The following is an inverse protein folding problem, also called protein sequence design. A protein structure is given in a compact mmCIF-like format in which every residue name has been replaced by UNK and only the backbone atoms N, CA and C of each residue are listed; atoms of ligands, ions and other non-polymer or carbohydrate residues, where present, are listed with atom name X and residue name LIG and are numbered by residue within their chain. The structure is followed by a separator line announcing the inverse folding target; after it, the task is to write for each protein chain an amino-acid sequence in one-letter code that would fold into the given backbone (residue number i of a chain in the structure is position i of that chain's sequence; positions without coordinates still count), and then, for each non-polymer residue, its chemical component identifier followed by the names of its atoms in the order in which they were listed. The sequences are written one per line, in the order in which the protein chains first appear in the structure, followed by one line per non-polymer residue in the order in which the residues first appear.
data_IF_148567164333
#
_entry.id   IF_148567164333
#
_cell.length_a   1.000
_cell.length_b   1.000
_cell.length_c   1.000
_cell.angle_alpha   90.00
_cell.angle_beta   90.00
_cell.angle_gamma   90.00
#
_symmetry.space_group_name_H-M   'P 1'
#
loop_
_entity.id
_entity.type
_entity.pdbx_description
1 polymer ?
#
# COMPACT_ATOMS: atom_id res chain seq x y z
N UNK A 1 56.68 -20.65 71.77
CA UNK A 1 55.48 -20.10 72.34
C UNK A 1 55.09 -18.62 72.10
N UNK A 2 56.04 -17.62 71.92
CA UNK A 2 55.60 -16.08 71.42
C UNK A 2 55.65 -16.46 70.04
N UNK A 3 56.96 -16.61 69.41
CA UNK A 3 56.82 -17.23 67.73
C UNK A 3 55.84 -18.02 67.11
N UNK A 4 55.57 -19.04 68.11
CA UNK A 4 53.90 -19.80 67.61
C UNK A 4 52.99 -18.96 67.75
N UNK A 5 52.55 -17.97 68.26
CA UNK A 5 51.55 -17.38 68.97
C UNK A 5 51.32 -16.19 68.02
N UNK A 6 52.29 -15.78 67.57
CA UNK A 6 52.18 -14.95 66.61
C UNK A 6 52.08 -15.41 64.96
N UNK A 7 52.46 -16.47 64.91
CA UNK A 7 52.42 -17.42 64.08
C UNK A 7 50.65 -17.72 63.52
N UNK A 8 50.22 -17.93 64.41
CA UNK A 8 48.69 -18.43 64.70
C UNK A 8 47.95 -17.52 64.86
N UNK A 9 48.04 -16.48 65.56
CA UNK A 9 47.32 -14.85 65.07
C UNK A 9 47.49 -14.47 63.35
N UNK A 10 49.00 -14.65 62.78
CA UNK A 10 48.88 -14.35 61.61
C UNK A 10 48.16 -14.71 60.67
N UNK A 11 48.00 -16.40 60.86
CA UNK A 11 47.16 -17.57 59.89
C UNK A 11 45.75 -17.18 60.09
N UNK A 12 45.07 -16.52 61.92
CA UNK A 12 43.64 -16.46 61.72
C UNK A 12 43.63 -14.89 61.03
N UNK A 13 44.65 -14.30 60.82
CA UNK A 13 44.33 -13.01 60.40
C UNK A 13 44.04 -12.83 58.93
N UNK A 14 44.65 -13.84 58.17
CA UNK A 14 44.64 -14.25 56.76
C UNK A 14 43.35 -15.28 56.49
N UNK A 15 43.20 -16.33 57.39
CA UNK A 15 41.70 -16.71 57.28
C UNK A 15 40.64 -15.53 57.38
N UNK A 16 40.67 -14.57 58.69
CA UNK A 16 39.51 -13.59 58.42
C UNK A 16 39.31 -12.80 57.30
N UNK A 17 40.60 -12.35 56.95
CA UNK A 17 40.75 -11.41 55.39
C UNK A 17 40.24 -12.66 54.49
N UNK A 18 41.10 -13.63 54.22
CA UNK A 18 39.94 -14.62 53.46
C UNK A 18 38.54 -14.82 53.63
N UNK A 19 37.71 -14.41 54.50
CA UNK A 19 36.23 -14.84 54.90
C UNK A 19 35.71 -13.46 54.64
N UNK A 20 36.52 -12.15 54.92
CA UNK A 20 36.10 -11.37 54.44
C UNK A 20 36.06 -10.93 52.99
N UNK A 21 36.70 -11.32 51.95
CA UNK A 21 36.88 -11.18 50.95
C UNK A 21 35.80 -12.09 50.20
N UNK A 22 35.81 -13.28 50.62
CA UNK A 22 34.56 -14.30 50.26
C UNK A 22 33.32 -13.92 50.40
N UNK A 23 33.30 -13.12 51.32
CA UNK A 23 31.81 -12.39 51.87
C UNK A 23 31.62 -10.71 51.78
N UNK A 24 31.97 -10.06 50.79
CA UNK A 24 32.08 -8.86 50.14
C UNK A 24 31.85 -9.42 48.76
N UNK A 25 32.70 -10.62 48.00
CA UNK A 25 32.46 -11.48 46.38
C UNK A 25 31.38 -11.77 46.54
N UNK A 26 30.58 -12.88 47.81
CA UNK A 26 29.24 -13.07 47.90
C UNK A 26 27.97 -12.06 47.66
N UNK A 27 28.23 -10.96 48.20
CA UNK A 27 27.55 -10.00 48.43
C UNK A 27 27.28 -9.01 47.31
N UNK A 28 27.97 -8.49 46.76
CA UNK A 28 28.50 -7.84 45.27
C UNK A 28 27.83 -8.90 44.42
N UNK A 29 28.35 -10.16 44.07
CA UNK A 29 27.59 -11.04 43.38
C UNK A 29 26.28 -11.23 43.21
N UNK A 30 25.90 -11.53 44.13
CA UNK A 30 24.37 -11.86 44.46
C UNK A 30 23.39 -10.68 44.10
N UNK A 31 24.54 -9.20 44.18
CA UNK A 31 23.25 -7.68 43.67
C UNK A 31 23.38 -7.65 42.61
N UNK A 32 24.95 -7.84 41.91
CA UNK A 32 25.21 -7.90 40.09
C UNK A 32 24.30 -8.60 39.91
N UNK A 33 24.42 -9.71 40.49
CA UNK A 33 23.25 -11.04 39.99
C UNK A 33 21.83 -10.67 39.96
N UNK A 34 21.16 -10.19 41.25
CA UNK A 34 20.06 -9.89 41.41
C UNK A 34 19.50 -8.27 40.81
N UNK A 35 20.49 -7.72 40.52
CA UNK A 35 20.58 -6.58 39.67
C UNK A 35 20.13 -6.21 38.05
N UNK A 36 21.39 -7.74 37.50
CA UNK A 36 21.32 -8.37 35.96
C UNK A 36 20.14 -9.22 35.61
N UNK A 37 19.73 -9.58 36.67
CA UNK A 37 18.48 -9.94 36.38
C UNK A 37 17.06 -9.56 36.70
N UNK A 38 17.35 -7.76 37.38
CA UNK A 38 16.60 -7.26 37.19
C UNK A 38 16.07 -5.92 36.01
N UNK A 39 17.58 -5.93 35.63
CA UNK A 39 17.92 -5.56 34.19
C UNK A 39 17.09 -6.06 33.25
N UNK A 40 17.21 -7.44 33.15
CA UNK A 40 16.99 -8.26 32.04
C UNK A 40 15.41 -8.29 32.09
N UNK A 41 14.51 -8.21 32.43
CA UNK A 41 13.19 -8.20 33.18
C UNK A 41 12.69 -6.38 32.55
N UNK A 42 13.12 -5.77 31.76
CA UNK A 42 12.48 -5.07 31.08
C UNK A 42 12.73 -4.84 30.02
N UNK A 43 11.60 -5.09 28.91
CA UNK A 43 11.36 -4.86 27.69
C UNK A 43 11.01 -3.39 27.39
N UNK A 44 11.99 -2.56 26.56
CA UNK A 44 11.50 -1.15 25.90
C UNK A 44 10.58 -1.64 24.84
N UNK A 45 9.34 -1.18 25.06
CA UNK A 45 7.88 -1.48 24.55
C UNK A 45 7.91 0.02 23.63
N UNK A 46 7.66 0.14 22.20
CA UNK A 46 7.41 2.05 22.03
C UNK A 46 6.34 2.23 22.99
N UNK A 47 5.91 3.53 22.56
CA UNK A 47 4.99 3.80 23.41
C UNK A 47 3.30 3.60 22.76
N UNK A 48 3.66 3.64 21.11
CA UNK A 48 2.32 3.08 20.54
C UNK A 48 1.76 1.60 20.75
N UNK A 49 2.92 0.88 21.27
CA UNK A 49 2.47 -0.66 21.42
C UNK A 49 2.30 -1.05 22.73
N UNK A 50 2.29 -0.08 23.67
CA UNK A 50 2.21 -0.42 25.57
C UNK A 50 0.30 -0.58 25.96
N UNK A 51 -0.22 0.07 25.06
CA UNK A 51 -1.65 0.05 25.38
C UNK A 51 -1.76 -1.53 24.65
N UNK A 52 -1.60 -2.21 23.79
CA UNK A 52 -2.03 -3.11 22.68
C UNK A 52 -1.71 -4.64 23.76
N UNK A 53 -0.21 -4.55 24.19
CA UNK A 53 0.29 -5.42 25.14
C UNK A 53 0.26 -4.99 26.70
N UNK A 54 -0.58 -4.32 27.25
CA UNK A 54 -1.63 -4.17 28.15
C UNK A 54 -2.40 -4.92 28.03
N UNK A 55 -3.24 -4.31 27.19
CA UNK A 55 -4.72 -5.17 26.69
C UNK A 55 -4.48 -6.93 26.53
N UNK A 56 -3.68 -7.28 25.65
CA UNK A 56 -3.43 -9.06 25.69
C UNK A 56 -3.26 -9.56 26.65
N UNK A 57 -2.03 -9.03 27.68
CA UNK A 57 -1.90 -9.78 28.90
C UNK A 57 -3.04 -9.78 29.88
N UNK A 58 -3.30 -8.45 29.73
CA UNK A 58 -5.08 -8.89 30.90
C UNK A 58 -5.50 -10.24 29.91
N UNK A 59 -5.96 -10.14 29.23
CA UNK A 59 -7.00 -10.73 28.05
C UNK A 59 -6.52 -12.54 28.59
N UNK A 60 -5.10 -12.30 28.62
CA UNK A 60 -3.96 -13.84 28.53
C UNK A 60 -3.87 -14.38 30.30
N UNK A 61 -4.51 -13.29 31.36
CA UNK A 61 -4.31 -13.56 32.63
C UNK A 61 -3.08 -13.47 32.99
N UNK A 62 -2.49 -12.82 32.50
CA UNK A 62 -1.10 -12.74 32.53
C UNK A 62 -0.29 -11.14 33.14
N UNK A 63 0.59 -11.45 34.02
CA UNK A 63 1.02 -10.36 34.71
C UNK A 63 1.88 -9.16 33.52
N UNK A 64 1.97 -7.89 33.32
CA UNK A 64 1.95 -7.40 32.31
C UNK A 64 3.28 -6.87 32.72
N UNK A 65 4.33 -7.52 32.53
CA UNK A 65 5.89 -7.41 33.17
C UNK A 65 6.81 -8.06 31.69
N UNK A 66 8.11 -7.71 31.97
CA UNK A 66 9.07 -8.00 30.91
C UNK A 66 8.76 -9.75 30.28
N UNK A 67 8.93 -10.48 31.46
CA UNK A 67 8.83 -11.94 30.88
C UNK A 67 7.67 -12.41 30.14
N UNK A 68 6.30 -11.95 30.68
CA UNK A 68 5.73 -12.32 29.86
C UNK A 68 5.65 -11.38 28.32
N UNK A 69 5.76 -10.21 28.27
CA UNK A 69 5.90 -9.91 26.81
C UNK A 69 7.12 -10.36 26.10
N UNK A 70 8.15 -11.29 26.66
CA UNK A 70 9.17 -12.13 25.78
C UNK A 70 8.71 -13.12 25.90
N UNK A 71 7.89 -13.75 26.34
CA UNK A 71 7.23 -14.88 26.35
C UNK A 71 6.25 -14.94 24.73
N UNK A 72 5.51 -13.84 24.86
CA UNK A 72 4.49 -13.27 23.83
C UNK A 72 5.58 -13.14 22.60
N UNK A 73 6.54 -12.97 22.38
CA UNK A 73 7.49 -12.19 21.50
C UNK A 73 8.07 -14.11 20.78
N UNK A 74 8.28 -14.84 21.89
CA UNK A 74 8.94 -16.23 21.26
C UNK A 74 7.43 -16.94 20.49
N UNK A 75 6.46 -16.76 20.88
CA UNK A 75 5.01 -16.82 20.05
C UNK A 75 4.82 -16.77 18.91
N UNK A 76 5.38 -15.62 18.91
CA UNK A 76 5.75 -15.14 17.63
C UNK A 76 5.94 -15.63 16.38
N UNK A 77 5.41 -16.21 15.37
CA UNK A 77 6.22 -17.14 14.04
C UNK A 77 7.36 -16.38 13.89
N UNK A 78 8.77 -16.45 13.79
CA UNK A 78 9.43 -15.80 13.18
C UNK A 78 9.84 -15.30 12.03
N UNK A 79 8.48 -16.30 11.10
CA UNK A 79 8.20 -15.60 9.48
C UNK A 79 7.53 -14.54 9.57
N UNK A 80 7.06 -14.11 10.22
CA UNK A 80 6.26 -12.75 10.38
C UNK A 80 7.20 -11.32 10.90
N UNK A 81 8.35 -11.58 11.82
CA UNK A 81 9.03 -10.47 12.25
C UNK A 81 10.68 -10.70 11.25
N UNK A 82 10.76 -9.58 10.26
CA UNK A 82 11.81 -9.27 9.56
C UNK A 82 13.05 -8.55 11.12
N UNK A 83 14.05 -9.07 10.89
CA UNK A 83 14.71 -8.70 12.18
C UNK A 83 15.27 -7.06 11.71
N UNK A 84 14.72 -6.32 12.65
CA UNK A 84 15.28 -5.26 12.74
C UNK A 84 17.26 -5.42 13.49
N UNK A 85 17.35 -5.04 12.97
CA UNK A 85 19.28 -4.50 13.38
C UNK A 85 19.13 -3.57 14.61
N UNK A 86 19.74 -4.45 15.70
CA UNK A 86 19.70 -3.69 16.64
C UNK A 86 20.41 -2.03 16.31
N UNK A 87 19.83 -0.96 16.40
CA UNK A 87 21.08 0.12 16.59
C UNK A 87 21.62 0.14 17.71
N UNK A 88 23.27 0.46 17.78
CA UNK A 88 24.19 0.64 18.88
C UNK A 88 23.98 2.36 18.50
N UNK A 89 23.92 2.72 19.89
CA UNK A 89 23.75 4.02 20.32
C UNK A 89 24.80 4.40 19.66
N UNK A 90 24.54 5.62 18.34
CA UNK A 90 25.59 6.29 18.46
C UNK A 90 25.54 7.82 19.47
N UNK A 91 26.61 7.79 20.22
CA UNK A 91 26.72 8.63 21.08
C UNK A 91 27.57 9.96 20.25
N UNK A 92 26.78 10.77 19.97
CA UNK A 92 27.21 12.04 19.31
C UNK A 92 28.08 12.72 20.01
N UNK A 93 29.51 12.31 19.88
CA UNK A 93 30.61 13.35 20.46
C UNK A 93 30.67 14.57 18.86
N UNK A 94 30.09 15.55 18.79
CA UNK A 94 30.74 16.49 18.32
C UNK A 94 31.71 16.86 18.06
N UNK A 95 32.46 16.22 17.70
CA UNK A 95 34.09 16.97 17.11
C UNK A 95 34.83 17.40 16.08
N UNK A 96 34.17 19.00 15.83
CA UNK A 96 34.11 19.79 15.54
C UNK A 96 36.19 20.15 15.13
N UNK A 97 36.43 19.39 13.96
CA UNK A 97 37.77 19.36 13.22
C UNK A 97 37.87 20.62 12.35
N UNK A 98 38.39 21.54 12.59
CA UNK A 98 38.41 22.46 11.17
C UNK A 98 39.67 22.03 10.64
N UNK A 99 39.52 21.31 9.62
CA UNK A 99 40.44 20.88 8.64
C UNK A 99 40.88 21.96 7.43
N UNK A 100 41.95 23.39 7.93
CA UNK A 100 42.25 24.08 6.47
C UNK A 100 43.23 23.43 5.40
N UNK A 101 42.88 23.66 4.31
CA UNK A 101 43.31 23.44 3.38
C UNK A 101 44.55 22.96 3.37
N UNK A 102 44.94 21.64 2.75
CA UNK A 102 46.40 20.90 2.01
C UNK A 102 46.17 20.03 1.61
N UNK A 103 46.56 19.89 0.30
CA UNK A 103 47.16 19.13 -0.45
C UNK A 103 46.97 17.85 -0.56
N UNK A 104 46.02 17.22 -1.15
CA UNK A 104 46.74 15.83 -2.52
C UNK A 104 47.96 15.07 -2.17
N UNK A 105 47.56 13.69 -1.67
CA UNK A 105 48.46 13.05 -2.72
C UNK A 105 48.80 11.61 -1.89
N UNK A 106 48.24 10.02 -2.66
CA UNK A 106 48.95 9.22 -1.95
C UNK A 106 47.77 8.44 -0.99
N UNK A 107 47.23 7.04 -1.84
CA UNK A 107 46.87 5.55 -0.65
C UNK A 107 47.25 4.76 -1.56
N UNK A 108 48.20 3.71 -1.21
CA UNK A 108 48.45 2.67 -2.05
C UNK A 108 47.59 1.48 -2.05
N UNK A 109 48.00 0.85 -3.13
CA UNK A 109 47.24 -0.69 -3.23
C UNK A 109 47.23 -1.52 -2.66
N UNK A 110 46.13 -2.47 -2.35
CA UNK A 110 45.81 -3.43 -1.57
C UNK A 110 44.66 -3.70 -0.80
N UNK A 111 43.27 -3.35 -1.28
CA UNK A 111 42.41 -4.18 -0.41
C UNK A 111 41.24 -4.58 -1.54
N UNK A 112 41.07 -5.83 -1.65
CA UNK A 112 40.21 -6.66 -2.69
C UNK A 112 38.72 -6.89 -1.56
N UNK A 113 37.60 -6.30 -2.59
CA UNK A 113 36.45 -6.10 -2.03
C UNK A 113 36.09 -7.21 -2.73
N UNK A 114 35.09 -8.35 -2.20
CA UNK A 114 34.28 -9.56 -2.80
C UNK A 114 32.98 -8.95 -2.52
N UNK A 115 32.17 -8.76 -3.53
CA UNK A 115 30.95 -8.47 -3.61
C UNK A 115 29.87 -9.70 -3.03
N UNK A 116 29.07 -9.17 -2.44
CA UNK A 116 28.34 -10.14 -1.99
C UNK A 116 26.27 -9.12 -1.93
N UNK A 117 25.89 -10.00 -2.58
CA UNK A 117 24.62 -8.99 -2.99
C UNK A 117 23.10 -8.72 -1.82
N UNK A 118 22.58 -7.66 -1.93
CA UNK A 118 21.31 -7.50 -1.45
C UNK A 118 21.11 -6.21 -0.63
N UNK A 119 21.60 -5.07 -1.13
CA UNK A 119 20.66 -4.01 -0.23
C UNK A 119 20.61 -3.01 -1.44
N UNK A 120 18.95 -3.11 -1.64
CA UNK A 120 18.72 -1.61 -2.46
C UNK A 120 18.83 -0.63 -1.63
N UNK A 121 19.60 0.63 -1.50
CA UNK A 121 18.86 1.61 -0.53
C UNK A 121 17.63 2.38 -1.53
N UNK A 122 16.72 2.52 -0.56
CA UNK A 122 15.90 2.86 -1.10
C UNK A 122 15.87 4.88 -0.59
N UNK A 123 16.73 5.49 -1.85
CA UNK A 123 16.25 6.94 -1.48
C UNK A 123 15.33 7.45 -1.56
N UNK A 124 14.59 8.12 -0.38
CA UNK A 124 13.66 8.88 -0.31
C UNK A 124 13.64 10.22 -0.95
N UNK A 125 13.41 10.74 -1.73
CA UNK A 125 13.34 11.67 -2.51
C UNK A 125 12.05 12.40 -1.57
N UNK A 126 12.67 13.57 -1.13
CA UNK A 126 12.22 14.59 0.08
C UNK A 126 11.96 14.42 0.87
N UNK A 127 13.11 14.35 2.02
CA UNK A 127 13.44 15.02 3.19
C UNK A 127 13.90 16.27 3.08
N UNK A 128 12.87 17.20 3.43
CA UNK A 128 12.97 18.50 3.34
C UNK A 128 13.78 18.43 5.09
N UNK A 129 14.80 18.87 5.44
CA UNK A 129 15.55 19.24 6.38
C UNK A 129 15.40 20.94 6.46
N UNK A 130 14.60 20.67 7.23
CA UNK A 130 13.99 21.95 8.14
C UNK A 130 15.77 22.58 9.03
N UNK A 131 16.25 23.61 8.98
CA UNK A 131 17.05 23.90 10.09
C UNK A 131 16.53 24.71 11.22
N UNK A 132 17.04 24.02 12.27
CA UNK A 132 16.37 24.45 13.58
C UNK A 132 17.39 25.87 13.76
N UNK A 133 17.56 26.83 13.02
CA UNK A 133 17.78 27.66 13.79
C UNK A 133 17.63 29.17 12.31
N UNK A 134 16.64 29.83 12.37
CA UNK A 134 16.17 31.32 11.85
C UNK A 134 16.87 31.94 11.08
N UNK A 135 16.63 32.20 9.57
CA UNK A 135 16.57 33.04 8.65
C UNK A 135 18.07 32.97 7.87
N UNK A 136 18.61 32.81 6.70
CA UNK A 136 19.39 33.09 5.83
C UNK A 136 20.44 31.60 6.02
N UNK A 137 20.18 30.22 5.71
CA UNK A 137 20.80 29.53 5.44
C UNK A 137 20.77 28.82 3.95
N UNK A 138 21.16 28.80 2.78
CA UNK A 138 21.15 28.01 1.48
C UNK A 138 20.77 26.96 1.82
N UNK A 139 19.96 26.51 1.10
CA UNK A 139 19.46 24.74 1.17
C UNK A 139 20.09 24.33 0.29
N UNK A 140 21.21 22.99 0.26
CA UNK A 140 21.59 22.26 -0.72
C UNK A 140 21.17 20.85 -0.83
N UNK A 141 20.51 20.34 -1.68
CA UNK A 141 19.95 19.30 -2.08
C UNK A 141 21.01 18.29 -2.33
N UNK A 142 21.25 16.90 -1.69
CA UNK A 142 22.30 16.07 -2.22
C UNK A 142 21.35 15.07 -2.87
N UNK A 143 21.41 14.61 -4.14
CA UNK A 143 20.45 13.90 -4.73
C UNK A 143 21.98 12.78 -5.17
N UNK A 144 21.69 11.39 -4.80
CA UNK A 144 22.91 10.23 -5.19
C UNK A 144 22.24 9.74 -6.46
N UNK A 145 23.44 9.81 -7.14
CA UNK A 145 23.27 8.77 -8.41
C UNK A 145 24.05 7.66 -8.08
N UNK A 146 23.59 6.92 -8.28
CA UNK A 146 23.59 5.36 -8.12
C UNK A 146 24.42 4.65 -9.59
N UNK A 147 25.81 5.09 -10.08
CA UNK A 147 26.82 3.98 -10.88
C UNK A 147 27.67 4.74 -10.06
N UNK A 148 29.30 4.00 -9.69
CA UNK A 148 30.26 4.09 -9.63
C UNK A 148 31.32 4.93 -10.79
N UNK A 149 31.87 6.16 -10.48
CA UNK A 149 32.66 7.03 -11.08
C UNK A 149 32.36 8.33 -10.65
N UNK A 150 33.28 8.78 -9.81
CA UNK A 150 33.45 10.46 -9.55
C UNK A 150 32.85 11.02 -9.34
N UNK A 151 32.82 11.95 -7.68
CA UNK A 151 32.16 13.13 -7.27
C UNK A 151 32.44 14.36 -8.47
N UNK A 152 31.60 14.64 -9.01
CA UNK A 152 31.60 16.17 -9.92
C UNK A 152 31.13 16.88 -8.74
N UNK A 153 31.46 17.88 -8.45
CA UNK A 153 31.31 19.34 -7.58
C UNK A 153 31.09 20.17 -8.54
N UNK A 154 30.01 20.20 -8.65
CA UNK A 154 28.87 21.12 -9.20
C UNK A 154 29.70 22.56 -9.21
N UNK A 155 30.99 22.68 -9.42
CA UNK A 155 30.80 24.29 -9.39
C UNK A 155 30.35 25.12 -10.68
N UNK A 156 28.87 25.17 -10.04
CA UNK A 156 28.60 26.69 -10.83
C UNK A 156 27.06 26.84 -10.23
N UNK A 157 26.69 27.90 -9.17
CA UNK A 157 25.79 27.40 -8.51
C UNK A 157 24.89 28.63 -9.25
N UNK A 158 24.43 28.95 -10.89
CA UNK A 158 23.73 29.76 -11.25
C UNK A 158 23.41 29.30 -12.17
N UNK A 159 23.37 27.89 -12.99
CA UNK A 159 22.79 27.22 -13.66
C UNK A 159 21.62 25.73 -13.79
N UNK A 160 21.44 25.64 -12.46
CA UNK A 160 20.58 24.36 -11.65
C UNK A 160 19.40 24.90 -11.99
N UNK A 161 19.12 25.62 -11.92
CA UNK A 161 17.50 26.21 -12.49
C UNK A 161 17.11 26.62 -14.00
N UNK A 162 18.00 26.59 -14.53
CA UNK A 162 18.06 27.31 -16.09
C UNK A 162 18.11 26.21 -17.21
N UNK A 163 18.15 24.92 -16.77
CA UNK A 163 18.43 23.46 -17.86
C UNK A 163 17.04 22.93 -17.55
N UNK A 164 16.12 23.23 -17.11
CA UNK A 164 14.70 22.67 -17.41
C UNK A 164 14.67 22.05 -18.75
N UNK A 165 15.23 21.29 -19.56
CA UNK A 165 14.41 20.82 -21.27
C UNK A 165 12.75 20.61 -20.41
N UNK A 166 12.50 21.59 -20.43
CA UNK A 166 10.16 20.99 -20.20
C UNK A 166 10.21 20.16 -21.36
N UNK A 167 10.67 18.69 -21.55
CA UNK A 167 10.33 17.81 -22.66
C UNK A 167 8.73 17.59 -22.21
N UNK A 168 8.19 18.63 -22.96
CA UNK A 168 6.67 18.80 -22.86
C UNK A 168 6.47 17.52 -23.17
N UNK A 169 5.71 16.36 -22.33
CA UNK A 169 5.31 15.25 -22.40
C UNK A 169 4.20 15.67 -23.17
N UNK A 170 3.77 14.65 -24.34
CA UNK A 170 2.64 14.75 -24.64
C UNK A 170 1.49 14.56 -23.82
N UNK A 171 0.17 15.75 -23.84
CA UNK A 171 -1.11 15.84 -22.95
C UNK A 171 -1.86 14.48 -23.52
N UNK A 172 -2.24 13.83 -22.61
CA UNK A 172 -3.19 11.95 -22.17
C UNK A 172 -4.03 12.74 -22.43
N UNK A 173 -5.60 11.93 -23.34
CA UNK A 173 -6.38 12.39 -23.15
C UNK A 173 -7.05 10.68 -22.74
N UNK A 174 -7.86 11.06 -21.52
CA UNK A 174 -8.20 9.94 -20.45
C UNK A 174 -10.09 10.20 -20.45
N UNK A 175 -10.79 9.00 -20.36
CA UNK A 175 -12.01 8.59 -20.31
C UNK A 175 -12.42 7.89 -19.32
N UNK A 176 -13.47 8.04 -18.06
CA UNK A 176 -14.04 7.43 -16.83
C UNK A 176 -15.08 7.09 -17.35
N UNK A 177 -15.57 5.60 -17.39
CA UNK A 177 -16.84 5.34 -17.65
C UNK A 177 -18.03 5.35 -16.91
N UNK A 178 -18.94 5.85 -16.43
CA UNK A 178 -20.19 5.66 -15.73
C UNK A 178 -21.36 5.26 -16.23
N UNK A 179 -21.65 3.73 -16.07
CA UNK A 179 -22.95 3.15 -16.42
C UNK A 179 -22.84 1.71 -15.45
N UNK A 180 -23.65 1.40 -15.35
CA UNK A 180 -24.32 -0.20 -15.02
C UNK A 180 -23.78 -1.40 -15.37
N UNK A 181 -23.58 -2.18 -15.54
CA UNK A 181 -23.70 -3.66 -15.88
C UNK A 181 -24.78 -4.35 -16.04
N UNK A 182 -25.03 -5.12 -17.42
CA UNK A 182 -26.29 -6.25 -17.85
C UNK A 182 -26.01 -7.24 -16.65
N UNK A 183 -26.71 -7.21 -15.50
CA UNK A 183 -26.59 -8.34 -14.70
C UNK A 183 -27.12 -9.92 -15.23
N UNK A 184 -25.88 -10.58 -14.45
CA UNK A 184 -26.01 -12.14 -15.10
C UNK A 184 -25.44 -12.30 -15.89
N UNK A 185 -25.44 -11.20 -17.39
CA UNK A 185 -25.27 -11.29 -18.64
C UNK A 185 -23.61 -11.00 -18.91
N UNK A 186 -22.77 -11.58 -18.97
CA UNK A 186 -21.70 -11.64 -19.13
C UNK A 186 -20.97 -11.23 -20.46
N UNK A 187 -21.59 -12.16 -21.56
CA UNK A 187 -21.65 -11.49 -22.85
C UNK A 187 -22.41 -10.56 -23.23
N UNK A 188 -23.25 -9.79 -22.75
CA UNK A 188 -24.17 -8.71 -22.96
C UNK A 188 -23.75 -7.47 -22.34
N UNK A 189 -23.10 -8.04 -21.54
CA UNK A 189 -22.13 -6.65 -20.77
C UNK A 189 -20.65 -6.14 -21.16
N UNK A 190 -20.21 -7.23 -21.61
CA UNK A 190 -18.93 -7.07 -23.02
C UNK A 190 -19.42 -6.52 -24.29
N UNK A 191 -20.18 -6.81 -24.45
CA UNK A 191 -21.33 -6.07 -26.08
C UNK A 191 -21.63 -4.37 -25.42
N UNK A 192 -22.12 -3.85 -23.97
CA UNK A 192 -21.82 -2.87 -23.22
C UNK A 192 -20.63 -2.55 -23.44
N UNK A 193 -19.29 -3.17 -22.91
CA UNK A 193 -18.17 -2.55 -22.60
C UNK A 193 -18.01 -1.83 -23.52
N UNK A 194 -17.78 -2.95 -24.90
CA UNK A 194 -17.01 -2.49 -26.33
C UNK A 194 -17.64 -1.16 -26.98
N UNK A 195 -19.12 -1.30 -27.02
CA UNK A 195 -19.77 0.65 -27.48
C UNK A 195 -18.98 1.98 -26.59
N UNK A 196 -18.88 1.42 -25.15
CA UNK A 196 -18.60 2.51 -24.75
C UNK A 196 -17.40 2.96 -25.02
N UNK A 197 -16.60 1.95 -24.99
CA UNK A 197 -15.21 1.68 -25.45
C UNK A 197 -14.31 2.34 -26.49
N UNK A 198 -15.50 1.96 -27.64
CA UNK A 198 -15.87 2.60 -29.02
C UNK A 198 -15.91 4.12 -28.88
N UNK A 199 -16.85 4.33 -27.76
CA UNK A 199 -17.42 5.86 -28.14
C UNK A 199 -16.35 7.09 -27.29
N UNK A 200 -15.43 6.03 -26.21
CA UNK A 200 -14.48 6.68 -25.82
C UNK A 200 -13.23 6.89 -26.76
N UNK A 201 -13.06 5.99 -27.58
CA UNK A 201 -11.99 5.75 -28.75
C UNK A 201 -12.19 6.78 -30.23
N UNK A 202 -13.91 7.30 -29.97
CA UNK A 202 -14.04 8.12 -31.08
C UNK A 202 -13.97 9.09 -30.63
N UNK A 203 -13.98 9.86 -28.96
CA UNK A 203 -13.61 11.10 -28.83
C UNK A 203 -11.83 11.56 -28.71
N UNK A 204 -11.16 10.57 -29.06
CA UNK A 204 -9.30 10.92 -28.80
C UNK A 204 -9.15 10.39 -27.43
N UNK A 205 -9.81 9.33 -26.84
CA UNK A 205 -9.57 8.77 -25.50
C UNK A 205 -7.88 7.75 -26.33
N UNK A 206 -7.16 8.22 -24.90
CA UNK A 206 -6.12 6.72 -24.82
C UNK A 206 -5.99 5.89 -23.88
N UNK A 207 -6.84 6.59 -22.75
CA UNK A 207 -6.78 5.44 -21.66
C UNK A 207 -8.35 5.68 -21.12
N UNK A 208 -9.11 4.36 -20.97
CA UNK A 208 -10.21 4.40 -20.27
C UNK A 208 -10.45 3.36 -19.18
N UNK A 209 -11.26 4.04 -18.62
CA UNK A 209 -11.23 3.11 -17.06
C UNK A 209 -13.07 2.99 -16.66
N UNK A 210 -13.04 1.68 -16.33
CA UNK A 210 -14.43 1.21 -15.91
C UNK A 210 -14.71 1.34 -14.54
N UNK A 211 -15.50 1.10 -13.91
CA UNK A 211 -16.26 0.65 -12.84
C UNK A 211 -16.10 -0.22 -12.16
N UNK A 212 -15.65 -0.27 -10.65
CA UNK A 212 -15.84 -2.30 -10.06
C UNK A 212 -16.59 -2.80 -10.28
N UNK A 213 -15.73 -3.77 -10.45
CA UNK A 213 -17.18 -5.51 -10.51
C UNK A 213 -17.98 -4.81 -11.86
N UNK A 214 -17.60 -4.33 -13.14
CA UNK A 214 -18.71 -3.95 -13.93
C UNK A 214 -18.68 -4.99 -15.02
N UNK A 215 -18.10 -6.45 -15.21
CA UNK A 215 -17.95 -7.60 -15.90
C UNK A 215 -18.22 -8.22 -14.39
N UNK A 216 -19.30 -9.13 -14.45
CA UNK A 216 -19.85 -9.53 -13.30
C UNK A 216 -20.79 -9.47 -12.42
N UNK A 217 -20.75 -7.84 -12.47
CA UNK A 217 -21.91 -6.88 -11.47
C UNK A 217 -21.38 -7.27 -9.74
N UNK A 218 -21.72 -5.79 -9.34
CA UNK A 218 -21.59 -5.88 -8.19
C UNK A 218 -22.72 -6.22 -7.32
N UNK A 219 -22.68 -6.62 -6.67
CA UNK A 219 -23.53 -7.66 -5.91
C UNK A 219 -24.72 -6.42 -4.74
N UNK A 220 -25.34 -5.66 -5.05
CA UNK A 220 -26.09 -4.64 -4.31
C UNK A 220 -27.27 -5.19 -3.61
N UNK A 221 -28.11 -5.69 -4.71
CA UNK A 221 -29.32 -6.18 -4.06
C UNK A 221 -29.15 -8.26 -4.39
N UNK A 222 -28.08 -8.70 -4.43
CA UNK A 222 -28.02 -10.21 -4.10
C UNK A 222 -28.17 -10.55 -3.01
N UNK A 223 -29.22 -11.41 -2.65
CA UNK A 223 -29.33 -11.74 -1.10
C UNK A 223 -29.02 -13.39 -1.94
N UNK A 224 -27.74 -13.77 -0.97
CA UNK A 224 -26.93 -14.87 -0.80
C UNK A 224 -27.58 -15.93 -0.22
N UNK A 225 -28.40 -15.82 1.14
CA UNK A 225 -29.28 -16.91 1.78
C UNK A 225 -28.52 -17.98 2.72
N UNK A 226 -27.25 -16.68 3.11
CA UNK A 226 -26.09 -17.56 3.96
C UNK A 226 -26.50 -17.09 5.52
N UNK A 227 -27.70 -16.07 5.69
CA UNK A 227 -27.71 -16.62 7.35
C UNK A 227 -28.33 -17.31 8.27
N UNK A 228 -29.25 -18.43 7.26
CA UNK A 228 -29.54 -19.48 7.85
C UNK A 228 -28.71 -20.68 7.50
N UNK A 229 -28.22 -21.06 8.77
CA UNK A 229 -27.65 -22.08 8.69
C UNK A 229 -28.19 -23.59 8.73
N UNK A 230 -29.51 -23.17 8.17
CA UNK A 230 -30.03 -24.46 8.14
C UNK A 230 -30.26 -24.80 6.34
N UNK A 231 -30.01 -24.02 5.27
CA UNK A 231 -29.54 -24.06 3.93
C UNK A 231 -28.47 -25.02 3.39
N UNK A 232 -28.23 -25.63 2.73
CA UNK A 232 -26.60 -26.27 1.97
C UNK A 232 -27.05 -24.97 1.07
N UNK A 233 -25.51 -25.41 1.04
CA UNK A 233 -24.85 -24.31 -0.23
C UNK A 233 -25.10 -24.82 -1.87
N UNK A 234 -25.62 -26.07 -1.87
CA UNK A 234 -26.02 -26.73 -3.00
C UNK A 234 -27.39 -26.30 -3.59
N UNK A 235 -28.43 -25.48 -2.48
CA UNK A 235 -30.10 -24.86 -2.59
C UNK A 235 -29.59 -23.11 -3.06
N UNK A 236 -28.41 -22.70 -3.26
CA UNK A 236 -28.36 -21.17 -3.52
C UNK A 236 -28.43 -21.30 -4.36
N UNK A 237 -29.15 -21.07 -5.47
CA UNK A 237 -29.44 -21.11 -6.97
C UNK A 237 -28.77 -19.71 -6.68
N UNK A 238 -28.70 -18.60 -6.22
CA UNK A 238 -28.55 -17.01 -6.51
C UNK A 238 -27.20 -17.30 -6.56
N UNK A 239 -26.19 -17.52 -5.79
CA UNK A 239 -24.63 -17.96 -5.75
C UNK A 239 -24.00 -18.59 -6.94
N UNK A 240 -25.00 -19.78 -7.16
CA UNK A 240 -24.88 -20.22 -8.70
C UNK A 240 -24.66 -19.61 -9.72
N UNK A 241 -25.83 -18.83 -10.07
CA UNK A 241 -26.05 -17.64 -11.14
C UNK A 241 -24.98 -16.69 -10.83
N UNK A 242 -24.44 -16.37 -9.39
CA UNK A 242 -23.24 -15.21 -9.55
C UNK A 242 -22.20 -15.32 -9.69
N UNK A 243 -21.90 -17.03 -9.47
CA UNK A 243 -20.53 -17.53 -9.95
C UNK A 243 -20.29 -17.89 -11.39
N UNK A 244 -21.31 -18.74 -11.60
CA UNK A 244 -21.56 -18.85 -13.58
C UNK A 244 -21.46 -17.26 -14.61
N UNK A 245 -22.07 -16.37 -13.42
CA UNK A 245 -21.43 -15.24 -14.42
C UNK A 245 -20.14 -14.67 -14.35
N UNK A 246 -19.30 -14.98 -13.21
CA UNK A 246 -18.35 -14.43 -13.21
C UNK A 246 -16.95 -14.90 -13.99
N UNK A 247 -15.71 -14.56 -14.29
CA UNK A 247 -14.81 -14.58 -15.15
C UNK A 247 -13.54 -15.36 -15.03
N UNK A 248 -13.24 -16.15 -15.82
CA UNK A 248 -11.51 -16.53 -15.32
C UNK A 248 -10.76 -15.51 -16.27
N UNK A 249 -9.45 -15.52 -15.15
CA UNK A 249 -8.09 -14.55 -15.14
C UNK A 249 -7.17 -15.78 -15.66
N UNK A 250 -6.34 -15.44 -16.32
CA UNK A 250 -6.89 -15.33 -18.05
C UNK A 250 -7.81 -16.22 -18.41
N UNK A 251 -8.45 -16.04 -19.67
CA UNK A 251 -9.90 -16.39 -19.84
C UNK A 251 -10.23 -15.70 -20.99
N UNK A 252 -11.36 -16.37 -21.65
CA UNK A 252 -11.79 -16.04 -22.97
C UNK A 252 -12.58 -14.55 -22.95
N UNK A 253 -13.47 -13.90 -21.54
CA UNK A 253 -13.90 -12.84 -21.81
C UNK A 253 -12.39 -11.82 -21.53
N UNK A 254 -11.13 -12.22 -21.45
CA UNK A 254 -10.06 -11.38 -21.46
C UNK A 254 -9.20 -11.17 -22.22
N UNK A 255 -9.20 -12.18 -23.15
CA UNK A 255 -8.83 -12.42 -24.62
C UNK A 255 -9.89 -11.40 -25.84
N UNK A 256 -10.70 -11.05 -25.16
CA UNK A 256 -11.93 -10.70 -25.97
C UNK A 256 -11.94 -9.13 -25.61
N UNK A 257 -11.49 -8.63 -24.13
CA UNK A 257 -11.48 -7.16 -23.53
C UNK A 257 -10.06 -6.53 -24.53
N UNK A 258 -8.91 -7.74 -24.52
CA UNK A 258 -7.85 -7.45 -25.11
C UNK A 258 -8.01 -7.22 -26.71
N UNK A 259 -8.49 -7.60 -27.32
CA UNK A 259 -8.70 -7.74 -28.70
C UNK A 259 -9.62 -6.03 -29.12
N UNK A 260 -10.45 -6.08 -28.09
CA UNK A 260 -11.15 -4.29 -27.95
C UNK A 260 -10.20 -3.35 -27.62
N UNK A 261 -9.53 -3.30 -27.10
CA UNK A 261 -8.02 -2.57 -26.65
C UNK A 261 -7.32 -2.60 -27.99
N UNK A 262 -7.16 -3.66 -28.31
CA UNK A 262 -5.99 -3.50 -29.96
C UNK A 262 -6.73 -2.77 -31.20
N UNK A 263 -8.08 -3.11 -31.30
CA UNK A 263 -9.07 -2.67 -32.31
C UNK A 263 -9.10 -1.19 -32.20
N UNK A 264 -9.30 -0.86 -30.99
CA UNK A 264 -9.70 0.84 -30.67
C UNK A 264 -8.41 1.62 -30.03
N UNK A 265 -7.30 0.56 -30.27
CA UNK A 265 -5.88 1.27 -29.65
C UNK A 265 -5.70 2.38 -28.35
N UNK A 266 -6.51 1.61 -27.04
CA UNK A 266 -6.88 2.46 -25.82
C UNK A 266 -6.33 1.20 -24.80
N UNK A 267 -5.55 2.47 -24.04
CA UNK A 267 -5.94 1.58 -22.70
C UNK A 267 -6.86 1.08 -21.62
N UNK A 268 -6.99 0.33 -21.14
CA UNK A 268 -7.71 -0.50 -20.53
C UNK A 268 -7.86 -0.72 -18.94
N UNK A 269 -8.46 -0.26 -17.82
CA UNK A 269 -8.62 -0.54 -16.70
C UNK A 269 -9.96 -0.89 -16.77
N UNK A 270 -10.30 -2.07 -16.44
CA UNK A 270 -11.03 -2.88 -15.94
C UNK A 270 -11.25 -3.95 -14.71
N UNK A 271 -12.67 -3.30 -14.04
CA UNK A 271 -13.08 -3.86 -12.50
C UNK A 271 -14.56 -5.18 -13.43
N UNK A 272 -13.70 -6.62 -12.49
CA UNK A 272 -14.01 -7.50 -12.77
C UNK A 272 -14.19 -8.34 -11.71
N UNK A 273 -15.78 -9.20 -11.66
CA UNK A 273 -15.56 -10.45 -10.87
C UNK A 273 -14.78 -11.50 -11.35
N UNK A 274 -13.78 -11.87 -10.95
CA UNK A 274 -12.81 -12.81 -11.03
C UNK A 274 -13.21 -14.10 -10.45
N UNK A 275 -13.14 -15.11 -10.96
CA UNK A 275 -13.53 -16.96 -10.13
C UNK A 275 -12.23 -17.35 -10.76
N UNK A 276 -11.95 -18.31 -9.16
CA UNK A 276 -10.79 -19.40 -9.10
C UNK A 276 -11.17 -20.20 -8.78
N UNK A 277 -11.47 -21.53 -8.98
CA UNK A 277 -11.84 -22.71 -8.71
C UNK A 277 -13.97 -22.20 -8.08
N UNK A 278 -14.27 -22.18 -7.07
CA UNK A 278 -15.58 -21.62 -6.61
C UNK A 278 -15.43 -20.73 -5.83
N UNK A 279 -14.05 -20.05 -6.06
CA UNK A 279 -13.71 -18.54 -4.79
C UNK A 279 -14.38 -17.61 -6.20
N UNK A 280 -14.84 -16.43 -5.48
CA UNK A 280 -14.70 -14.96 -6.11
C UNK A 280 -13.73 -14.29 -5.71
N UNK A 281 -13.23 -13.12 -6.61
CA UNK A 281 -12.78 -11.91 -6.19
C UNK A 281 -13.21 -10.80 -6.24
N UNK A 282 -13.02 -9.66 -6.08
CA UNK A 282 -12.78 -8.49 -7.27
C UNK A 282 -11.55 -7.94 -7.34
N UNK A 283 -11.40 -7.70 -9.04
CA UNK A 283 -10.50 -7.86 -9.51
C UNK A 283 -10.45 -6.56 -10.58
N UNK A 284 -9.14 -6.06 -10.71
CA UNK A 284 -8.90 -4.87 -11.37
C UNK A 284 -7.90 -5.04 -12.42
N UNK A 285 -8.09 -5.19 -13.81
CA UNK A 285 -7.31 -5.72 -14.60
C UNK A 285 -6.90 -4.55 -15.36
N UNK A 286 -5.56 -4.85 -15.96
CA UNK A 286 -4.95 -3.56 -17.03
C UNK A 286 -4.38 -4.19 -18.34
N UNK A 287 -4.48 -3.69 -19.39
CA UNK A 287 -4.73 -3.65 -20.57
C UNK A 287 -3.72 -2.91 -21.15
N UNK A 288 -3.00 -2.90 -22.53
CA UNK A 288 -2.44 -1.90 -23.27
C UNK A 288 -2.96 -1.68 -24.77
N UNK A 289 -2.80 -0.90 -25.74
CA UNK A 289 -3.01 0.02 -26.37
C UNK A 289 -3.27 -0.92 -27.66
N UNK A 290 -2.27 -2.28 -27.26
CA UNK A 290 -1.56 -3.03 -28.20
C UNK A 290 -2.29 -4.51 -28.22
N UNK A 291 -3.30 -5.02 -27.18
CA UNK A 291 -4.24 -5.69 -26.49
C UNK A 291 -3.24 -7.08 -25.54
N UNK A 292 -2.51 -6.61 -24.91
CA UNK A 292 -1.82 -7.03 -24.41
C UNK A 292 -1.98 -7.14 -22.44
N UNK A 293 -2.11 -8.11 -22.07
CA UNK A 293 -2.55 -8.39 -20.95
C UNK A 293 -1.34 -7.95 -19.69
N UNK A 294 -1.71 -6.98 -18.82
CA UNK A 294 -0.43 -6.64 -18.30
C UNK A 294 -0.93 -7.02 -17.25
N UNK A 295 -1.85 -7.55 -16.77
CA UNK A 295 -1.94 -7.90 -15.34
C UNK A 295 -3.27 -7.47 -14.28
N UNK A 296 -2.88 -7.88 -12.80
CA UNK A 296 -4.25 -8.15 -12.65
C UNK A 296 -3.84 -7.07 -10.54
N UNK A 297 -4.86 -6.60 -10.20
CA UNK A 297 -5.07 -6.53 -8.82
C UNK A 297 -6.24 -6.86 -8.03
N UNK A 298 -5.92 -7.85 -7.36
CA UNK A 298 -7.48 -8.11 -6.07
C UNK A 298 -7.26 -7.49 -5.49
N UNK A 299 -8.63 -6.96 -5.03
CA UNK A 299 -8.85 -6.13 -4.10
C UNK A 299 -8.59 -6.96 -2.27
N UNK A 300 -8.14 -6.17 -1.44
CA UNK A 300 -7.68 -6.43 -0.45
C UNK A 300 -8.84 -6.51 1.13
N UNK A 301 -9.34 -4.92 1.25
CA UNK A 301 -10.10 -4.76 2.00
C UNK A 301 -11.53 -5.01 1.35
N UNK A 302 -12.25 -6.02 1.45
CA UNK A 302 -13.59 -6.30 1.45
C UNK A 302 -14.10 -5.21 2.34
N UNK A 303 -15.67 -4.59 2.08
CA UNK A 303 -16.33 -3.54 2.94
C UNK A 303 -17.17 -4.25 3.76
N UNK A 304 -17.87 -4.09 4.98
CA UNK A 304 -18.95 -4.35 5.60
C UNK A 304 -19.95 -4.61 5.17
N UNK A 305 -20.43 -4.09 3.82
CA UNK A 305 -21.09 -4.23 2.82
C UNK A 305 -21.95 -5.82 3.36
N UNK A 306 -22.72 -6.51 3.84
CA UNK A 306 -23.29 -8.23 3.81
C UNK A 306 -23.04 -8.60 2.70
N UNK A 307 -23.18 -7.91 1.29
CA UNK A 307 -22.79 -8.88 0.01
C UNK A 307 -21.40 -9.02 -0.22
N UNK A 308 -20.39 -8.27 0.12
CA UNK A 308 -18.63 -8.69 0.00
C UNK A 308 -17.87 -9.42 0.25
N UNK A 309 -18.27 -9.25 2.11
CA UNK A 309 -17.36 -10.44 2.54
C UNK A 309 -18.66 -11.50 2.54
N UNK A 310 -19.12 -11.93 2.39
CA UNK A 310 -20.57 -12.93 2.13
C UNK A 310 -19.87 -14.08 0.65
N UNK A 311 -19.75 -13.09 -0.32
CA UNK A 311 -19.27 -13.79 -1.41
C UNK A 311 -17.67 -13.63 -2.12
N UNK A 312 -17.11 -12.31 -1.70
CA UNK A 312 -15.22 -12.23 -2.27
C UNK A 312 -14.96 -12.51 -1.28
N UNK A 313 -13.57 -13.13 -1.60
CA UNK A 313 -12.32 -13.37 -0.89
C UNK A 313 -11.06 -12.32 -0.57
N UNK A 314 -10.46 -11.83 0.31
CA UNK A 314 -9.43 -10.89 0.01
C UNK A 314 -8.30 -11.32 -1.13
N UNK A 315 -8.09 -10.48 -1.65
CA UNK A 315 -6.30 -10.87 -2.51
C UNK A 315 -5.44 -11.21 -1.83
N UNK A 316 -4.57 -11.87 -2.11
CA UNK A 316 -3.29 -12.84 -1.85
C UNK A 316 -2.03 -11.94 -1.57
N UNK A 317 -2.35 -11.28 -2.68
CA UNK A 317 -1.25 -10.63 -2.42
C UNK A 317 -1.37 -8.78 -1.90
N UNK A 318 -0.83 -8.55 -1.47
CA UNK A 318 -0.68 -7.12 -0.86
C UNK A 318 0.34 -6.32 -1.79
N UNK A 319 0.42 -6.12 -3.19
CA UNK A 319 0.87 -5.78 -3.88
C UNK A 319 0.12 -4.80 -5.12
N UNK A 320 0.73 -3.37 -5.09
CA UNK A 320 0.34 -2.86 -6.17
C UNK A 320 0.75 -2.30 -7.18
N UNK A 321 0.20 -2.92 -8.63
CA UNK A 321 1.11 -3.16 -9.63
C UNK A 321 0.78 -1.78 -10.32
N UNK A 322 2.11 -1.15 -10.57
CA UNK A 322 2.52 -0.14 -11.27
C UNK A 322 3.08 -0.17 -12.84
N UNK A 323 2.81 0.02 -14.08
CA UNK A 323 2.37 -0.25 -14.99
C UNK A 323 2.96 0.45 -16.24
N UNK A 324 4.79 1.05 -16.71
CA UNK A 324 5.70 1.83 -17.55
C UNK A 324 4.71 1.56 -18.66
N UNK A 325 3.75 2.67 -19.21
CA UNK A 325 3.15 2.69 -20.54
C UNK A 325 3.86 3.80 -21.36
N UNK A 326 3.54 3.71 -22.75
CA UNK A 326 3.21 5.15 -23.76
C UNK A 326 2.40 6.36 -23.21
N UNK A 327 1.56 6.21 -22.30
CA UNK A 327 1.17 7.07 -21.71
C UNK A 327 0.90 7.99 -20.28
N UNK A 328 2.06 7.67 -19.65
CA UNK A 328 2.26 7.22 -18.47
C UNK A 328 2.16 6.27 -17.60
N UNK A 329 2.76 5.90 -16.10
CA UNK A 329 2.79 4.97 -15.23
C UNK A 329 1.41 5.00 -14.79
N UNK A 330 0.45 4.21 -15.65
CA UNK A 330 -1.00 3.42 -14.75
C UNK A 330 -0.67 2.23 -13.74
N UNK A 331 -1.22 2.67 -12.10
CA UNK A 331 -1.76 2.16 -11.10
C UNK A 331 -2.78 2.33 -11.03
N UNK A 332 -3.32 1.33 -9.82
CA UNK A 332 -4.65 1.72 -10.03
C UNK A 332 -5.50 0.95 -8.48
N UNK A 333 -5.99 1.24 -7.63
CA UNK A 333 -6.69 0.30 -6.42
C UNK A 333 -8.27 0.57 -6.39
N UNK A 334 -9.06 -0.75 -6.16
CA UNK A 334 -10.22 -0.75 -6.31
C UNK A 334 -11.34 0.58 -4.92
N UNK A 335 -11.70 0.81 -4.79
CA UNK A 335 -12.94 1.11 -3.52
C UNK A 335 -11.99 1.18 -2.10
N UNK A 336 -12.40 0.34 -1.07
CA UNK A 336 -11.84 0.91 0.23
C UNK A 336 -10.43 0.42 0.41
N UNK A 337 -9.68 -0.36 -0.76
CA UNK A 337 -7.94 -0.58 -0.98
C UNK A 337 -7.63 1.19 -1.03
N UNK A 338 -8.36 2.04 -1.66
CA UNK A 338 -7.58 3.49 -1.41
C UNK A 338 -7.35 4.26 -0.17
N UNK A 339 -8.20 3.67 0.82
CA UNK A 339 -7.74 3.62 2.47
C UNK A 339 -6.91 3.27 2.85
N UNK A 340 -6.23 2.34 2.66
CA UNK A 340 -4.97 1.73 3.10
C UNK A 340 -3.70 2.37 2.60
N UNK A 341 -2.96 2.76 3.64
CA UNK A 341 -1.55 4.42 3.53
C UNK A 341 -0.61 3.34 3.20
N UNK A 342 -0.43 1.86 3.42
CA UNK A 342 0.68 0.92 2.70
C UNK A 342 0.29 0.71 1.09
N UNK A 343 -0.30 0.81 0.89
CA UNK A 343 -0.72 0.32 -0.86
C UNK A 343 -0.45 1.25 -1.62
N UNK A 344 -1.17 2.71 -0.73
CA UNK A 344 -1.46 3.99 -1.73
C UNK A 344 0.19 4.56 -1.75
N UNK A 345 1.05 3.96 -0.65
CA UNK A 345 2.41 4.23 -0.70
C UNK A 345 3.69 3.45 -1.71
N UNK A 346 2.67 2.30 -1.50
CA UNK A 346 3.54 1.53 -2.51
C UNK A 346 3.62 1.76 -3.84
N UNK A 347 2.17 2.42 -4.64
CA UNK A 347 1.84 3.25 -5.96
C UNK A 347 3.11 4.45 -6.05
N UNK A 348 3.01 5.36 -5.16
CA UNK A 348 3.79 6.15 -4.67
C UNK A 348 5.02 6.24 -4.96
N UNK A 349 5.60 4.85 -4.53
CA UNK A 349 6.93 4.39 -4.50
C UNK A 349 7.34 4.17 -6.06
N UNK A 350 6.51 3.48 -6.59
CA UNK A 350 6.89 3.00 -7.99
C UNK A 350 6.20 4.20 -9.27
N UNK A 351 6.07 5.19 -8.34
CA UNK A 351 6.33 6.62 -9.12
C UNK A 351 4.88 6.41 -9.96
N UNK A 352 3.34 6.32 -9.65
CA UNK A 352 2.25 6.73 -10.08
C UNK A 352 2.21 7.92 -10.81
N UNK A 353 1.93 7.83 -12.14
CA UNK A 353 1.47 9.25 -12.61
C UNK A 353 0.04 9.08 -12.80
N UNK A 354 -0.95 7.99 -13.39
CA UNK A 354 -2.45 7.93 -13.69
C UNK A 354 -2.71 7.14 -12.43
N UNK A 355 -3.54 7.53 -11.47
CA UNK A 355 -3.94 6.31 -10.57
C UNK A 355 -5.54 6.40 -10.84
N UNK A 356 -5.81 5.40 -11.25
CA UNK A 356 -7.10 4.70 -11.09
C UNK A 356 -8.02 4.27 -10.27
N UNK A 357 -8.83 4.77 -9.57
CA UNK A 357 -9.85 4.35 -8.25
C UNK A 357 -10.97 3.62 -8.91
N UNK A 358 -11.34 2.90 -9.26
CA UNK A 358 -13.07 2.22 -9.44
C UNK A 358 -13.61 2.00 -8.13
N UNK A 359 -14.59 2.66 -8.38
CA UNK A 359 -15.79 1.92 -7.16
C UNK A 359 -16.99 1.98 -7.14
N UNK A 360 -17.43 1.83 -6.01
CA UNK A 360 -19.11 1.34 -5.92
C UNK A 360 -19.93 2.28 -4.84
N UNK A 361 -18.83 3.07 -4.60
CA UNK A 361 -19.34 4.27 -3.33
C UNK A 361 -19.65 5.27 -3.71
N UNK A 362 -20.79 6.11 -4.17
CA UNK A 362 -21.66 7.15 -4.90
C UNK A 362 -21.42 8.38 -3.24
N UNK A 363 -20.78 7.85 -2.48
CA UNK A 363 -20.91 8.95 -1.52
C UNK A 363 -20.14 10.11 -1.94
N UNK A 364 -20.49 11.45 -1.06
CA UNK A 364 -19.61 12.35 -1.61
C UNK A 364 -18.35 12.79 -0.71
N UNK A 365 -18.34 11.91 0.76
CA UNK A 365 -17.03 11.54 1.29
C UNK A 365 -15.75 10.79 0.00
N UNK A 366 -16.53 10.06 -0.72
CA UNK A 366 -15.48 9.50 -1.94
C UNK A 366 -14.54 10.03 -2.51
N UNK A 367 -15.35 11.73 -3.10
CA UNK A 367 -14.60 12.47 -4.34
C UNK A 367 -13.61 13.49 -3.10
N UNK A 368 -14.22 13.75 -1.80
CA UNK A 368 -13.30 14.40 -1.01
C UNK A 368 -11.95 13.61 -0.95
N UNK A 369 -12.11 12.17 -0.46
CA UNK A 369 -10.71 11.35 -0.35
C UNK A 369 -9.82 10.89 -1.57
N UNK A 370 -10.44 11.11 -3.01
CA UNK A 370 -9.80 10.52 -3.98
C UNK A 370 -9.22 12.48 -4.18
N UNK A 371 -9.95 13.51 -4.02
CA UNK A 371 -9.19 14.88 -3.82
C UNK A 371 -7.58 14.99 -2.88
N UNK A 372 -8.08 14.04 -1.71
CA UNK A 372 -6.71 13.84 -1.12
C UNK A 372 -5.41 13.28 -1.34
N UNK A 373 -5.85 11.98 -2.48
CA UNK A 373 -4.87 11.13 -3.11
C UNK A 373 -4.31 11.99 -3.64
N UNK A 374 -5.16 12.48 -5.09
CA UNK A 374 -4.38 13.42 -5.79
C UNK A 374 -3.47 14.00 -5.66
N UNK A 375 -3.51 15.00 -4.64
CA UNK A 375 -2.34 15.84 -3.54
C UNK A 375 -1.72 14.96 -3.50
N UNK A 376 -1.80 14.15 -2.49
CA UNK A 376 -0.35 13.55 -1.59
C UNK A 376 0.13 12.38 -2.56
N UNK A 377 -0.41 11.96 -3.43
CA UNK A 377 0.23 10.88 -4.17
C UNK A 377 1.18 11.95 -5.39
N UNK A 378 0.63 13.40 -5.79
CA UNK A 378 0.71 14.35 -7.10
C UNK A 378 0.54 14.08 -8.34
N UNK A 379 -0.04 12.99 -8.37
CA UNK A 379 -0.86 11.79 -9.22
C UNK A 379 -2.42 12.73 -9.80
N UNK A 380 -2.31 12.26 -11.31
CA UNK A 380 -3.73 12.23 -11.63
C UNK A 380 -4.62 11.29 -10.92
N UNK A 381 -5.86 11.38 -10.53
CA UNK A 381 -6.73 10.57 -10.19
C UNK A 381 -8.23 10.31 -10.66
N UNK A 382 -7.91 9.19 -11.49
CA UNK A 382 -9.53 8.74 -12.13
C UNK A 382 -10.51 7.81 -11.98
N UNK A 383 -11.43 8.69 -11.04
CA UNK A 383 -12.32 7.78 -10.48
C UNK A 383 -13.64 7.17 -11.18
N UNK A 384 -13.93 5.92 -11.31
CA UNK A 384 -14.71 5.03 -12.32
C UNK A 384 -15.90 4.80 -11.03
N UNK A 385 -17.47 5.44 -10.98
CA UNK A 385 -18.62 4.89 -9.94
C UNK A 385 -19.41 4.53 -11.49
N UNK A 386 -20.43 3.27 -11.27
CA UNK A 386 -20.87 2.99 -12.26
C UNK A 386 -22.92 3.78 -11.27
N UNK A 387 -23.67 4.30 -12.84
CA UNK A 387 -24.94 4.77 -12.17
C UNK A 387 -25.57 3.53 -12.39
N UNK A 388 -26.74 3.30 -11.67
CA UNK A 388 -27.59 2.11 -11.17
C UNK A 388 -28.88 2.54 -11.07
N UNK A 389 -29.79 2.17 -11.60
CA UNK A 389 -31.23 2.29 -10.95
C UNK A 389 -31.54 0.72 -10.22
N UNK A 390 -32.94 0.49 -9.83
CA UNK A 390 -33.38 -0.92 -9.40
C UNK A 390 -33.28 -1.56 -10.39
N UNK A 391 -34.02 -1.32 -11.35
CA UNK A 391 -34.51 -2.78 -12.81
C UNK A 391 -33.35 -3.18 -13.10
N UNK A 392 -32.21 -2.35 -13.11
CA UNK A 392 -30.51 -3.12 -13.48
C UNK A 392 -30.26 -4.21 -12.78
N UNK A 393 -30.79 -4.58 -11.31
CA UNK A 393 -30.09 -6.02 -10.65
C UNK A 393 -31.92 -6.62 -10.75
N UNK A 394 -31.56 -8.10 -10.27
CA UNK A 394 -32.48 -8.79 -10.54
C UNK A 394 -34.26 -8.45 -9.39
N UNK A 395 -35.17 -8.80 -9.88
CA UNK A 395 -36.25 -8.50 -9.15
C UNK A 395 -37.15 -9.78 -9.08
N UNK A 396 -37.90 -10.14 -7.71
CA UNK A 396 -37.77 -9.25 -6.12
C UNK A 396 -36.73 -9.67 -5.34
N UNK A 397 -35.73 -9.16 -4.80
CA UNK A 397 -35.57 -9.39 -3.46
C UNK A 397 -36.29 -9.04 -2.09
N UNK A 398 -36.57 -9.93 -0.99
CA UNK A 398 -37.42 -9.50 -0.55
C UNK A 398 -37.07 -8.00 0.70
N UNK A 399 -35.64 -7.76 0.62
CA UNK A 399 -35.53 -6.81 0.93
C UNK A 399 -35.83 -5.02 0.30
N UNK A 400 -36.45 -5.35 -1.18
CA UNK A 400 -36.92 -4.18 -1.82
C UNK A 400 -37.73 -3.48 -1.14
N UNK A 401 -38.66 -4.01 -0.48
CA UNK A 401 -40.21 -2.93 -0.06
C UNK A 401 -40.70 -2.43 -1.22
N UNK A 402 -40.93 -0.94 -1.27
CA UNK A 402 -41.75 0.06 -2.63
C UNK A 402 -41.06 0.22 -3.55
N UNK A 403 -39.23 0.19 -3.17
CA UNK A 403 -38.59 0.63 -4.28
C UNK A 403 -38.90 0.64 -5.78
N UNK A 404 -39.36 1.99 -6.60
CA UNK A 404 -39.76 1.98 -8.05
C UNK A 404 -38.32 1.29 -8.86
N UNK A 405 -38.93 1.00 -9.77
CA UNK A 405 -38.05 0.36 -10.93
C UNK A 405 -37.00 1.65 -11.47
N UNK A 406 -36.78 2.73 -11.39
CA UNK A 406 -36.62 3.28 -12.04
C UNK A 406 -35.71 4.41 -10.80
N UNK A 407 -36.05 3.86 -9.48
CA UNK A 407 -35.25 4.62 -8.62
C UNK A 407 -33.81 4.19 -8.75
N UNK A 408 -33.04 5.14 -8.45
CA UNK A 408 -31.59 5.44 -8.29
C UNK A 408 -30.83 4.52 -7.21
N UNK A 409 -29.94 3.63 -7.45
CA UNK A 409 -29.82 3.05 -6.13
C UNK A 409 -27.72 3.12 -6.16
N UNK A 410 -27.77 3.84 -7.18
CA UNK A 410 -25.78 3.84 -6.99
C UNK A 410 -25.88 5.57 -7.91
N UNK A 411 -25.71 6.18 -7.60
CA UNK A 411 -25.63 7.87 -8.16
C UNK A 411 -24.38 8.03 -9.19
N UNK A 412 -23.60 6.96 -9.39
CA UNK A 412 -22.40 7.56 -10.14
C UNK A 412 -21.44 8.09 -9.09
N UNK A 413 -21.43 9.48 -9.96
CA UNK A 413 -20.20 10.85 -8.78
C UNK A 413 -18.87 9.93 -9.43
N UNK A 414 -18.76 9.67 -10.94
CA UNK A 414 -17.09 9.88 -11.16
C UNK A 414 -16.43 10.88 -11.55
N UNK A 415 -15.32 10.96 -11.32
CA UNK A 415 -14.66 12.25 -11.56
C UNK A 415 -12.96 11.96 -11.70
N UNK A 416 -11.90 13.11 -12.56
CA UNK A 416 -11.18 13.21 -12.68
C UNK A 416 -10.43 14.40 -11.99
N UNK A 417 -9.54 14.33 -11.38
CA UNK A 417 -8.56 14.89 -10.80
C UNK A 417 -7.17 15.52 -10.67
N UNK A 418 -6.96 16.54 -10.96
CA UNK A 418 -5.40 16.94 -11.33
C UNK A 418 -4.46 16.79 -9.82
N UNK A 419 -3.35 16.80 -10.22
CA UNK A 419 -2.57 16.76 -9.49
C UNK A 419 -2.51 17.93 -8.25
N UNK A 420 -3.11 18.51 -8.53
CA UNK A 420 -3.12 19.81 -7.82
C UNK A 420 -4.49 19.69 -7.20
N UNK A 421 -4.90 18.65 -6.79
CA UNK A 421 -6.64 18.51 -6.65
C UNK A 421 -7.61 19.22 -7.34
N UNK A 422 -7.32 19.80 -8.59
CA UNK A 422 -8.52 20.61 -9.23
C UNK A 422 -9.21 19.32 -10.03
N UNK A 423 -10.22 18.94 -9.97
CA UNK A 423 -11.38 19.00 -10.80
C UNK A 423 -11.38 19.03 -12.34
N UNK A 424 -10.78 18.20 -13.45
CA UNK A 424 -10.97 18.32 -14.56
C UNK A 424 -12.01 18.20 -15.42
N UNK A 425 -12.71 16.89 -14.66
CA UNK A 425 -14.19 16.51 -15.26
C UNK A 425 -14.69 15.73 -14.16
N UNK A 426 -16.30 15.91 -14.27
CA UNK A 426 -17.20 15.71 -13.20
C UNK A 426 -17.49 16.28 -11.83
N UNK A 427 -18.18 16.37 -10.93
CA UNK A 427 -19.12 14.67 -10.96
C UNK A 427 -20.28 14.87 -11.74
N UNK A 428 -20.43 13.35 -12.56
CA UNK A 428 -21.69 13.31 -12.83
C UNK A 428 -22.89 12.36 -12.23
N UNK A 429 -23.92 13.14 -11.36
CA UNK A 429 -24.87 12.67 -10.47
C UNK A 429 -26.02 11.89 -11.06
N UNK A 430 -26.51 12.64 -12.47
CA UNK A 430 -27.47 12.46 -13.45
C UNK A 430 -27.77 11.09 -13.85
N UNK A 431 -26.93 11.03 -14.60
CA UNK A 431 -27.04 9.69 -15.71
C UNK A 431 -26.19 9.16 -16.21
N UNK A 432 -25.80 7.47 -16.82
CA UNK A 432 -24.53 6.85 -17.40
C UNK A 432 -23.97 8.25 -18.10
N UNK A 433 -22.58 8.07 -18.86
CA UNK A 433 -21.89 9.23 -18.91
C UNK A 433 -20.47 8.67 -19.71
N UNK A 434 -19.97 8.81 -20.84
CA UNK A 434 -18.75 8.88 -20.83
C UNK A 434 -18.14 10.29 -20.02
N UNK A 435 -17.27 10.26 -19.75
CA UNK A 435 -16.04 12.00 -18.40
C UNK A 435 -15.13 11.98 -18.86
N UNK A 436 -14.74 12.68 -19.95
CA UNK A 436 -13.31 12.77 -20.29
C UNK A 436 -12.88 14.26 -20.02
N UNK A 437 -11.14 13.76 -19.73
CA UNK A 437 -10.16 14.85 -19.51
C UNK A 437 -9.26 15.02 -20.25
N UNK A 438 -8.29 16.02 -20.48
CA UNK A 438 -6.77 16.05 -21.17
C UNK A 438 -5.86 15.77 -20.01
N UNK A 439 -5.16 15.44 -19.78
CA UNK A 439 -4.18 14.94 -18.57
C UNK A 439 -3.18 15.70 -19.41
N UNK A 440 -2.30 16.81 -18.90
CA UNK A 440 -1.14 17.78 -19.08
C UNK A 440 -0.14 17.28 -18.12
N UNK A 441 0.53 15.92 -18.86
CA UNK A 441 1.72 15.26 -18.08
C UNK A 441 2.84 16.50 -18.52
N UNK A 442 3.26 16.64 -16.92
CA UNK A 442 4.74 17.47 -16.89
C UNK A 442 5.81 16.54 -16.56
#
# INVERSE_FOLDING_TARGET
MEIEEQQQQQQQQLTKKRQRVDSSDRSSSSQIEKQQQRNNSRVRVPANCATGLAQLTQELGLRSNGEAIHWLLEQTRPDLVSPFTSQQPITTTTTTTILKKASINKLPENVIISNNNDNVLVANPVAFAYPKDGINGKISALVPIANGGDFVVAQDEENIWSHHHHTIRPTVSATVVQASTVFYDTPATLDKAERLIAGAAARGSQLVVFPEAFVGGYPRFVNFDITDRSHSIEENEEFKKYHAAAVHVPGPEIDRLAEICRKYKVYLVMGVVEKEGFTLYSTLLFFDSKGQYLGKHRKLILTASESEHMVWHSGDEATAPVYRTSVGKIGGLTCWDNRLPPLRTELYVKGVEIYCAPTADARDAWKASMTNIAVEGGCFVLCANQFCQRKDYPLPSVADGDISPDSVVCAGGSVIISPSGAILAGPNYQEESLISADLGMK
#
